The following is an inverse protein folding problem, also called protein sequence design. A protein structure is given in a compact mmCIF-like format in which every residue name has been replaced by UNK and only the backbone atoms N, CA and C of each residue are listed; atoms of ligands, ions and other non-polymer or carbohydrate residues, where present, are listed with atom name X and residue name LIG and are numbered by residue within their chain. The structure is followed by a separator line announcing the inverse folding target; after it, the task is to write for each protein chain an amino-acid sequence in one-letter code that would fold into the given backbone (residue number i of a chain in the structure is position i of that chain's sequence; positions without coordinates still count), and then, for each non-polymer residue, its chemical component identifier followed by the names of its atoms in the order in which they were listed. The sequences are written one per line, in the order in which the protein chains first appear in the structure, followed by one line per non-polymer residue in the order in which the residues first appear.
data_IF_437835976806
#
_entry.id   IF_437835976806
#
_cell.length_a   1.000
_cell.length_b   1.000
_cell.length_c   1.000
_cell.angle_alpha   90.00
_cell.angle_beta   90.00
_cell.angle_gamma   90.00
#
_symmetry.space_group_name_H-M   'P 1'
#
loop_
_entity.id
_entity.type
_entity.pdbx_description
1 polymer ?
#
# COMPACT_ATOMS: atom_id res chain seq x y z
N UNK A 1 14.49 29.95 0.09
CA UNK A 1 13.41 29.72 -0.76
C UNK A 1 13.21 28.36 -0.63
N UNK A 2 14.02 27.59 -0.32
CA UNK A 2 14.19 25.61 -0.42
C UNK A 2 14.31 24.99 0.88
N UNK A 3 14.22 25.97 1.74
CA UNK A 3 13.87 25.27 3.03
C UNK A 3 12.36 24.94 3.74
N UNK A 4 11.70 25.70 2.81
CA UNK A 4 9.86 25.62 3.00
C UNK A 4 9.41 24.85 2.05
N UNK A 5 10.31 24.44 0.78
CA UNK A 5 9.78 23.44 0.01
C UNK A 5 9.38 21.96 0.18
N UNK A 6 11.49 22.11 0.78
CA UNK A 6 11.54 20.70 1.79
C UNK A 6 10.58 20.14 3.04
N UNK A 7 9.95 21.29 3.69
CA UNK A 7 9.21 20.81 4.61
C UNK A 7 7.94 20.38 4.15
N UNK A 8 7.47 21.55 3.15
CA UNK A 8 6.32 21.12 2.71
C UNK A 8 6.24 19.68 1.96
N UNK A 9 7.24 18.96 1.35
CA UNK A 9 7.01 17.76 0.91
C UNK A 9 7.27 17.01 1.95
N UNK A 10 7.95 17.28 2.53
CA UNK A 10 8.04 15.93 4.30
C UNK A 10 6.62 16.19 4.79
N UNK A 11 5.91 16.89 5.03
CA UNK A 11 4.37 17.19 5.77
C UNK A 11 3.32 16.76 4.58
N UNK A 12 3.55 16.44 2.86
CA UNK A 12 2.50 15.84 2.15
C UNK A 12 2.95 14.31 1.85
N UNK A 13 4.71 13.81 2.15
CA UNK A 13 4.47 12.49 2.18
C UNK A 13 4.58 12.03 3.51
N UNK A 14 4.27 12.46 4.79
CA UNK A 14 3.76 11.92 6.08
C UNK A 14 2.67 11.90 5.59
N UNK A 15 1.88 12.81 5.51
CA UNK A 15 -0.27 12.91 5.30
C UNK A 15 -0.28 11.82 4.41
N UNK A 16 0.09 11.50 3.36
CA UNK A 16 0.09 10.28 1.98
C UNK A 16 0.23 8.96 2.74
N UNK A 17 1.67 8.91 3.45
CA UNK A 17 1.94 8.09 4.72
C UNK A 17 0.52 7.80 5.38
N UNK A 18 -0.05 8.57 6.09
CA UNK A 18 -0.68 8.23 7.01
C UNK A 18 -2.36 7.64 6.71
N UNK A 19 -2.79 8.79 4.80
CA UNK A 19 -3.59 8.01 4.16
C UNK A 19 -3.55 6.67 3.97
N UNK A 20 -2.58 6.46 3.53
CA UNK A 20 -2.55 4.99 2.83
C UNK A 20 -2.13 3.69 4.44
N UNK A 21 -1.61 4.55 4.85
CA UNK A 21 -2.25 3.42 6.73
C UNK A 21 -3.12 2.71 7.02
N UNK A 22 -4.28 4.26 6.78
CA UNK A 22 -5.71 4.10 7.25
C UNK A 22 -6.54 3.55 6.19
N UNK A 23 -6.03 2.92 4.80
CA UNK A 23 -6.49 2.87 3.66
C UNK A 23 -6.35 1.13 4.47
N UNK A 24 -5.46 0.64 4.14
CA UNK A 24 -4.50 -0.22 4.94
C UNK A 24 -5.32 -1.31 6.01
N UNK A 25 -5.42 -0.11 6.90
CA UNK A 25 -6.61 -0.13 7.95
C UNK A 25 -7.62 -0.85 7.87
N UNK A 26 -8.56 0.09 7.15
CA UNK A 26 -9.62 -0.48 6.93
C UNK A 26 -10.09 -1.28 6.07
N UNK A 27 -9.16 -2.11 5.75
CA UNK A 27 -9.33 -3.68 4.40
C UNK A 27 -9.06 -4.73 5.80
N UNK A 28 -8.46 -4.28 6.98
CA UNK A 28 -8.24 -5.63 8.08
C UNK A 28 -9.66 -5.34 8.92
N UNK A 29 -10.08 -3.92 9.06
CA UNK A 29 -11.23 -3.69 10.26
C UNK A 29 -12.58 -3.92 9.18
N UNK A 30 -12.31 -4.07 8.03
CA UNK A 30 -14.12 -3.44 7.27
C UNK A 30 -13.87 -4.53 5.93
N UNK A 31 -13.16 -5.98 5.91
CA UNK A 31 -13.27 -6.33 5.00
C UNK A 31 -13.81 -6.36 3.56
N UNK A 32 -15.61 -7.15 4.40
CA UNK A 32 -16.18 -7.26 3.58
C UNK A 32 -16.86 -6.06 2.50
N UNK A 33 -16.45 -4.69 3.03
CA UNK A 33 -16.80 -3.53 2.05
C UNK A 33 -15.87 -3.24 0.98
N UNK A 34 -14.59 -3.87 0.85
CA UNK A 34 -13.73 -4.11 0.42
C UNK A 34 -13.17 -5.43 -1.20
N UNK A 35 -14.06 -6.59 -0.72
CA UNK A 35 -13.91 -7.54 -1.32
C UNK A 35 -14.89 -7.59 -2.82
N UNK A 36 -15.87 -6.82 -2.51
CA UNK A 36 -16.48 -6.19 -4.39
C UNK A 36 -15.74 -5.82 -5.06
N UNK A 37 -14.59 -4.74 -4.64
CA UNK A 37 -13.77 -3.68 -5.31
C UNK A 37 -12.53 -5.05 -5.85
N UNK A 38 -11.83 -5.93 -4.66
CA UNK A 38 -11.08 -6.84 -4.90
C UNK A 38 -11.12 -8.22 -5.74
N UNK A 39 -12.68 -8.26 -5.84
CA UNK A 39 -13.09 -9.50 -6.70
C UNK A 39 -13.07 -9.52 -8.24
N UNK A 40 -12.71 -8.36 -8.51
CA UNK A 40 -12.95 -8.19 -9.92
C UNK A 40 -11.61 -8.49 -10.41
N UNK A 41 -10.57 -8.47 -9.67
CA UNK A 41 -9.04 -9.09 -9.95
C UNK A 41 -8.53 -9.89 -9.46
N UNK A 42 -9.31 -10.62 -8.11
CA UNK A 42 -8.85 -11.63 -7.22
C UNK A 42 -10.04 -12.41 -7.18
N UNK A 43 -10.75 -13.21 -8.11
CA UNK A 43 -12.37 -13.96 -7.91
C UNK A 43 -12.07 -15.13 -7.01
N UNK A 44 -10.68 -15.75 -7.00
CA UNK A 44 -10.69 -17.10 -5.89
C UNK A 44 -9.91 -16.11 -4.47
N UNK A 45 -10.43 -16.95 -3.40
CA UNK A 45 -9.76 -16.02 -2.07
C UNK A 45 -9.74 -14.57 -1.96
N UNK A 46 -10.61 -14.08 -2.76
CA UNK A 46 -10.89 -12.46 -2.46
C UNK A 46 -10.39 -12.29 -1.12
N UNK A 47 -10.91 -12.95 0.31
CA UNK A 47 -11.06 -12.32 1.63
C UNK A 47 -9.41 -12.14 1.81
N UNK A 48 -8.46 -13.11 1.68
CA UNK A 48 -7.25 -13.50 2.08
C UNK A 48 -6.28 -12.68 1.08
N UNK A 49 -6.74 -12.28 -0.13
CA UNK A 49 -6.16 -10.96 -0.82
C UNK A 49 -6.38 -9.63 -0.25
N UNK A 50 -7.70 -9.35 0.45
CA UNK A 50 -7.94 -7.87 1.08
C UNK A 50 -7.26 -8.25 2.33
N UNK A 51 -7.26 -8.79 3.07
CA UNK A 51 -6.30 -9.07 4.01
C UNK A 51 -4.59 -8.97 4.12
N UNK A 52 -4.20 -9.65 2.76
CA UNK A 52 -3.23 -8.91 2.62
C UNK A 52 -2.58 -7.92 2.15
N UNK A 53 -3.74 -7.54 0.74
CA UNK A 53 -3.04 -5.62 0.31
C UNK A 53 -3.53 -4.98 1.62
N UNK A 54 -4.20 -5.08 2.30
CA UNK A 54 -4.16 -4.21 3.69
C UNK A 54 -3.54 -4.42 4.38
N UNK A 55 -2.82 -5.06 4.72
CA UNK A 55 -1.37 -5.21 5.72
C UNK A 55 -0.35 -4.87 4.83
N UNK A 56 -0.45 -5.02 3.86
CA UNK A 56 1.09 -4.73 3.35
C UNK A 56 1.02 -2.71 3.14
N UNK A 57 -0.16 -2.45 2.67
CA UNK A 57 -0.57 -1.26 2.49
C UNK A 57 -0.43 -0.43 3.94
N UNK A 58 -0.23 -0.91 4.74
CA UNK A 58 -0.66 -0.21 6.32
C UNK A 58 1.13 -0.74 6.61
N UNK A 59 1.83 -1.18 6.08
CA UNK A 59 3.35 -1.32 6.71
C UNK A 59 4.05 -0.32 5.38
N UNK A 60 3.46 -0.12 4.74
CA UNK A 60 4.19 1.01 3.65
C UNK A 60 3.75 2.12 4.10
N UNK A 61 2.57 2.43 4.73
CA UNK A 61 1.98 3.84 4.62
C UNK A 61 2.58 4.20 6.46
N UNK A 62 2.82 3.38 7.19
CA UNK A 62 3.50 3.45 8.17
C UNK A 62 4.79 3.80 8.40
N UNK A 63 5.88 3.22 7.15
CA UNK A 63 6.74 3.72 7.41
C UNK A 63 7.31 4.45 6.15
N UNK A 64 6.29 4.94 5.84
CA UNK A 64 6.37 6.33 5.14
C UNK A 64 5.93 7.59 5.31
N UNK A 65 5.33 7.47 6.58
CA UNK A 65 5.01 8.16 7.56
C UNK A 65 6.00 8.43 8.62
N UNK A 66 6.69 7.57 8.67
CA UNK A 66 7.82 7.99 9.65
C UNK A 66 9.00 8.30 9.10
N UNK A 67 9.55 9.63 9.06
CA UNK A 67 10.75 9.86 8.49
C UNK A 67 12.25 8.63 8.51
N UNK A 68 12.33 8.02 9.96
CA UNK A 68 13.59 6.80 10.02
C UNK A 68 13.61 5.57 9.23
N UNK A 69 11.90 5.64 8.49
CA UNK A 69 11.96 3.80 7.52
C UNK A 69 11.40 4.53 6.51
N UNK A 70 11.35 5.78 6.03
CA UNK A 70 10.79 5.93 4.92
C UNK A 70 11.65 5.69 3.64
N UNK A 71 13.04 5.52 3.59
CA UNK A 71 14.06 4.41 2.51
C UNK A 71 13.68 3.26 2.34
N UNK A 72 13.51 2.54 3.63
CA UNK A 72 12.96 1.34 3.58
C UNK A 72 11.70 1.14 2.89
N UNK A 73 10.84 2.01 3.34
CA UNK A 73 9.64 1.95 2.97
C UNK A 73 9.64 2.42 1.42
N UNK A 74 9.76 3.13 0.77
CA UNK A 74 9.86 3.60 -0.95
C UNK A 74 10.60 2.11 -1.23
N UNK A 75 11.51 1.58 -0.40
CA UNK A 75 12.35 0.77 -1.60
C UNK A 75 11.18 -1.09 -1.44
N UNK A 76 10.84 -0.86 -0.57
CA UNK A 76 9.42 -2.22 -0.01
C UNK A 76 8.37 -1.77 -0.91
N UNK A 77 8.02 -0.91 -1.40
CA UNK A 77 7.01 -0.65 -2.02
C UNK A 77 7.59 -0.81 -3.19
N UNK A 78 8.33 -0.82 -4.07
CA UNK A 78 9.33 -1.11 -4.97
C UNK A 78 9.24 -2.12 -5.56
N UNK A 79 9.30 -3.29 -4.45
CA UNK A 79 9.60 -4.66 -4.71
C UNK A 79 8.36 -4.66 -4.36
N UNK A 80 7.31 -4.76 -3.59
CA UNK A 80 5.84 -5.13 -3.87
C UNK A 80 5.38 -5.03 -4.80
N UNK A 81 5.48 -3.93 -5.41
CA UNK A 81 4.42 -3.30 -6.74
C UNK A 81 5.30 -4.14 -8.17
N UNK A 82 6.93 -4.40 -7.93
CA UNK A 82 7.25 -5.25 -9.07
C UNK A 82 6.39 -6.60 -8.57
N UNK A 83 6.91 -7.14 -7.65
CA UNK A 83 6.41 -8.47 -7.50
C UNK A 83 4.59 -8.83 -8.00
N UNK A 84 3.85 -7.38 -7.87
CA UNK A 84 2.46 -7.97 -7.70
C UNK A 84 2.32 -8.05 -9.41
N UNK A 85 3.06 -7.06 -10.32
CA UNK A 85 3.22 -6.73 -11.80
C UNK A 85 3.68 -8.35 -12.20
N UNK A 86 4.60 -8.76 -11.63
CA UNK A 86 5.41 -10.19 -12.06
C UNK A 86 4.32 -11.58 -12.13
N UNK A 87 3.50 -11.34 -10.91
CA UNK A 87 2.82 -12.63 -10.47
C UNK A 87 1.42 -12.22 -11.50
N UNK A 88 0.76 -10.86 -11.85
CA UNK A 88 -0.26 -10.75 -12.72
C UNK A 88 -0.18 -11.03 -14.06
N UNK A 89 1.37 -10.68 -14.48
CA UNK A 89 1.57 -11.20 -15.82
C UNK A 89 1.73 -12.76 -15.72
N UNK A 90 2.52 -13.57 -14.98
CA UNK A 90 2.07 -14.90 -15.02
C UNK A 90 1.02 -15.51 -14.76
N UNK A 91 -0.29 -15.41 -13.84
CA UNK A 91 -1.36 -15.72 -13.62
C UNK A 91 -2.01 -15.55 -14.79
N UNK A 92 -1.85 -14.90 -15.97
CA UNK A 92 -2.74 -14.24 -17.32
C UNK A 92 -2.01 -15.49 -18.70
N UNK A 93 -0.81 -15.70 -18.53
CA UNK A 93 -0.22 -16.49 -19.30
C UNK A 93 -0.37 -18.02 -19.34
N UNK A 94 -1.18 -18.60 -17.95
CA UNK A 94 -1.84 -20.46 -18.23
C UNK A 94 -3.32 -19.82 -18.25
#
# INVERSE_FOLDING_TARGET
MADRDSDKDSKVLKLSGLLLAATGLSHLAAPTFWEPLVSGVFPDNTRNHVYVNGGIETALGVGLAARRTRKFAVVGLLAYTAYLVATAVRSRST
#
